data_IF_637180400792
#
_entry.id   IF_637180400792
#
_cell.length_a   1.000
_cell.length_b   1.000
_cell.length_c   1.000
_cell.angle_alpha   90.00
_cell.angle_beta   90.00
_cell.angle_gamma   90.00
#
_symmetry.space_group_name_H-M   'P 1'
#
loop_
_entity.id
_entity.type
_entity.pdbx_description
1 polymer ?
#
# COMPACT_ATOMS: atom_id res chain seq x y z
N UNK A 1 -29.60 -31.31 -13.46
CA UNK A 1 -29.85 -30.91 -11.63
C UNK A 1 -29.10 -30.08 -11.34
N UNK A 2 -29.72 -28.99 -11.27
CA UNK A 2 -28.85 -27.72 -10.79
C UNK A 2 -28.95 -27.42 -9.37
N UNK A 3 -27.99 -27.61 -8.83
CA UNK A 3 -27.89 -27.03 -7.25
C UNK A 3 -27.56 -25.24 -7.68
N UNK A 4 -28.52 -24.75 -6.94
CA UNK A 4 -28.64 -23.26 -6.86
C UNK A 4 -27.82 -22.87 -5.19
N UNK A 5 -26.61 -22.63 -5.71
CA UNK A 5 -26.04 -22.62 -4.09
C UNK A 5 -26.00 -20.57 -4.33
N UNK A 6 -27.10 -20.38 -3.32
CA UNK A 6 -27.19 -18.62 -3.10
C UNK A 6 -25.79 -18.26 -2.64
N UNK A 7 -24.91 -17.54 -3.20
CA UNK A 7 -23.98 -17.06 -2.09
C UNK A 7 -23.77 -15.69 -2.77
N UNK A 8 -23.89 -14.70 -1.73
CA UNK A 8 -23.42 -13.54 -0.91
C UNK A 8 -21.77 -13.58 -1.35
N UNK A 9 -21.42 -13.52 -2.88
CA UNK A 9 -19.98 -13.34 -2.79
C UNK A 9 -19.11 -12.08 -2.43
N UNK A 10 -19.21 -11.61 -1.43
CA UNK A 10 -18.14 -10.24 -1.35
C UNK A 10 -17.30 -9.95 -2.93
N UNK A 11 -17.66 -9.26 -3.47
CA UNK A 11 -16.54 -9.03 -4.71
C UNK A 11 -15.26 -8.85 -3.88
N UNK A 12 -14.20 -9.76 -5.11
CA UNK A 12 -12.52 -9.26 -4.64
C UNK A 12 -12.18 -8.25 -4.55
N UNK A 13 -11.12 -8.05 -3.48
CA UNK A 13 -10.56 -6.70 -3.45
C UNK A 13 -8.91 -6.80 -3.69
N UNK A 14 -8.67 -6.04 -4.74
CA UNK A 14 -7.56 -5.79 -5.53
C UNK A 14 -6.66 -5.31 -4.18
N UNK A 15 -5.62 -6.39 -3.88
CA UNK A 15 -4.15 -6.10 -2.74
C UNK A 15 -3.03 -6.42 -4.09
N UNK A 16 -2.18 -4.97 -3.66
CA UNK A 16 -1.09 -4.57 -4.69
C UNK A 16 0.38 -4.62 -3.54
N UNK A 17 1.31 -5.25 -3.53
CA UNK A 17 2.29 -5.28 -2.64
C UNK A 17 3.38 -4.89 -3.54
N UNK A 18 3.67 -3.13 -3.32
CA UNK A 18 4.87 -2.70 -4.35
C UNK A 18 6.01 -2.99 -3.42
N UNK A 19 6.19 -3.56 -1.64
CA UNK A 19 7.54 -4.19 -1.43
C UNK A 19 7.47 -5.38 -1.19
N UNK A 20 6.54 -6.58 -2.11
CA UNK A 20 6.76 -7.51 -2.12
C UNK A 20 5.66 -8.35 -0.81
N UNK A 21 6.66 -9.52 -0.70
CA UNK A 21 5.98 -9.92 0.39
C UNK A 21 7.31 -11.11 1.11
N UNK A 22 6.37 -11.51 2.32
CA UNK A 22 7.53 -12.56 3.51
C UNK A 22 6.88 -13.78 2.84
N UNK A 23 6.31 -13.85 2.02
CA UNK A 23 5.94 -15.51 1.54
C UNK A 23 6.06 -15.65 -0.39
N UNK A 24 6.86 -15.06 -0.63
CA UNK A 24 6.98 -14.66 -2.01
C UNK A 24 7.92 -15.08 -2.27
N UNK A 25 8.90 -15.96 -3.07
CA UNK A 25 9.79 -16.54 -3.82
C UNK A 25 9.49 -16.33 -4.99
N UNK A 26 10.74 -16.14 -5.78
CA UNK A 26 11.16 -15.39 -7.04
C UNK A 26 11.91 -16.97 -7.83
N UNK A 27 12.04 -17.69 -8.79
CA UNK A 27 12.62 -18.18 -9.77
C UNK A 27 13.44 -17.00 -10.82
N UNK A 28 14.64 -16.93 -11.29
CA UNK A 28 14.73 -16.14 -12.10
C UNK A 28 15.13 -16.40 -13.78
N UNK A 29 15.68 -17.90 -13.43
CA UNK A 29 15.72 -18.65 -14.62
C UNK A 29 14.48 -18.71 -15.39
N UNK A 30 12.79 -19.60 -14.33
CA UNK A 30 11.36 -19.47 -14.90
C UNK A 30 10.57 -18.64 -14.66
N UNK A 31 10.95 -17.35 -14.16
CA UNK A 31 10.56 -16.11 -14.66
C UNK A 31 9.43 -16.70 -13.49
N UNK A 32 8.97 -17.49 -12.60
CA UNK A 32 8.07 -17.77 -11.84
C UNK A 32 7.67 -17.66 -10.40
N UNK A 33 6.66 -17.02 -9.72
CA UNK A 33 6.44 -17.23 -8.76
C UNK A 33 5.83 -17.98 -7.69
N UNK A 34 6.13 -18.20 -6.55
CA UNK A 34 5.98 -19.29 -5.53
C UNK A 34 5.58 -18.83 -4.38
N UNK A 35 4.07 -19.04 -3.71
CA UNK A 35 3.83 -18.33 -2.45
C UNK A 35 4.14 -19.45 -1.53
N UNK A 36 4.29 -18.79 -0.69
CA UNK A 36 4.51 -19.99 0.79
C UNK A 36 3.30 -19.84 1.98
N UNK A 37 1.80 -20.21 1.62
CA UNK A 37 1.02 -20.13 2.29
C UNK A 37 1.56 -20.52 4.13
N UNK A 38 1.12 -19.66 5.12
CA UNK A 38 1.23 -19.41 6.76
C UNK A 38 2.94 -20.05 6.99
N UNK A 39 3.59 -19.55 6.17
CA UNK A 39 5.00 -19.86 6.23
C UNK A 39 5.72 -18.32 5.88
N UNK A 40 6.84 -18.38 5.93
CA UNK A 40 7.72 -16.61 5.88
C UNK A 40 8.58 -17.38 5.09
N UNK A 41 8.09 -18.04 3.79
CA UNK A 41 9.51 -18.84 3.07
C UNK A 41 10.52 -17.80 2.53
N UNK A 42 10.20 -16.45 2.39
CA UNK A 42 11.34 -15.49 2.10
C UNK A 42 12.22 -15.16 2.92
N UNK A 43 11.94 -15.55 4.47
CA UNK A 43 12.31 -15.54 5.33
C UNK A 43 13.69 -16.61 5.33
N UNK A 44 12.82 -17.82 5.78
CA UNK A 44 13.23 -19.23 5.54
C UNK A 44 14.38 -18.97 3.98
N UNK A 45 14.11 -18.65 3.31
CA UNK A 45 15.25 -18.53 1.99
C UNK A 45 16.31 -17.83 2.03
N UNK A 46 16.45 -16.70 3.12
CA UNK A 46 17.78 -15.85 3.75
C UNK A 46 18.72 -17.04 4.23
N UNK A 47 18.04 -18.13 4.82
CA UNK A 47 18.89 -18.72 6.11
C UNK A 47 19.25 -20.68 4.78
N UNK A 48 18.03 -20.82 4.30
CA UNK A 48 18.24 -22.20 3.13
C UNK A 48 17.83 -21.54 2.11
N UNK A 49 18.52 -21.31 1.05
CA UNK A 49 17.88 -21.66 -0.26
C UNK A 49 16.94 -22.75 -0.75
N UNK A 50 15.60 -22.17 -1.11
CA UNK A 50 14.50 -22.97 -1.62
C UNK A 50 14.82 -23.03 -2.85
N UNK A 51 15.01 -24.65 -3.54
CA UNK A 51 15.22 -24.73 -4.99
C UNK A 51 14.06 -25.02 -5.75
N UNK A 52 14.07 -24.52 -6.83
CA UNK A 52 13.04 -24.28 -8.42
C UNK A 52 12.91 -25.62 -8.71
N UNK A 53 11.57 -26.45 -8.59
CA UNK A 53 11.34 -27.55 -8.86
C UNK A 53 11.37 -27.96 -10.44
N UNK A 54 11.48 -27.02 -11.14
CA UNK A 54 11.29 -26.74 -12.51
C UNK A 54 12.71 -27.00 -13.42
N UNK A 55 13.67 -26.51 -12.65
CA UNK A 55 14.43 -25.83 -13.06
C UNK A 55 16.20 -25.81 -12.19
N UNK A 56 15.70 -26.26 -11.00
CA UNK A 56 16.67 -26.13 -9.97
C UNK A 56 17.55 -25.11 -9.41
N UNK A 57 17.13 -24.21 -10.34
CA UNK A 57 17.90 -22.78 -9.98
C UNK A 57 17.54 -22.20 -8.32
N UNK A 58 18.21 -21.70 -7.50
CA UNK A 58 18.17 -21.03 -6.27
C UNK A 58 16.96 -19.87 -6.62
N UNK A 59 16.07 -20.22 -5.45
CA UNK A 59 14.81 -19.05 -5.83
C UNK A 59 15.12 -17.73 -4.41
N UNK A 60 15.06 -16.75 -5.14
CA UNK A 60 15.08 -15.66 -4.52
C UNK A 60 13.87 -14.96 -3.21
N UNK A 61 14.30 -14.63 -2.43
CA UNK A 61 13.04 -13.51 -1.88
C UNK A 61 12.76 -12.62 -2.53
N UNK A 62 11.51 -11.97 -2.53
CA UNK A 62 10.90 -10.85 -3.42
C UNK A 62 10.41 -9.89 -2.20
N UNK A 63 11.51 -9.85 -1.64
CA UNK A 63 11.21 -8.22 -0.15
C UNK A 63 11.88 -6.66 -0.72
N UNK A 64 11.40 -5.86 -0.82
CA UNK A 64 11.50 -4.78 -1.24
C UNK A 64 11.46 -4.01 -0.07
N UNK A 65 12.74 -3.35 0.95
CA UNK A 65 12.91 -2.81 2.01
C UNK A 65 12.39 -1.54 1.54
N UNK A 66 11.87 -0.31 1.92
CA UNK A 66 11.72 0.86 1.81
C UNK A 66 13.15 1.36 1.59
N UNK A 67 13.76 1.49 0.67
CA UNK A 67 15.68 2.35 0.71
C UNK A 67 15.54 3.02 -0.61
N UNK A 68 16.23 3.98 -0.26
CA UNK A 68 16.55 5.21 -1.30
C UNK A 68 16.97 3.98 -2.91
N UNK A 69 18.11 3.06 -2.28
CA UNK A 69 18.29 2.07 -3.43
C UNK A 69 17.26 0.73 -3.72
N UNK A 70 16.72 0.46 -4.34
CA UNK A 70 15.75 -0.79 -4.32
C UNK A 70 16.21 -1.40 -5.84
N UNK A 71 16.83 -2.67 -5.71
CA UNK A 71 16.13 -3.18 -6.67
C UNK A 71 14.97 -3.43 -7.73
N UNK A 72 14.58 -2.84 -8.85
CA UNK A 72 13.87 -2.99 -9.47
C UNK A 72 13.28 -4.21 -10.40
N UNK A 73 14.56 -4.69 -10.59
CA UNK A 73 14.52 -5.24 -12.01
C UNK A 73 13.93 -6.56 -11.70
N UNK A 74 12.60 -7.12 -10.77
CA UNK A 74 12.29 -7.81 -10.38
C UNK A 74 10.93 -7.77 -12.01
N UNK A 75 10.23 -8.56 -12.26
CA UNK A 75 9.20 -8.38 -13.59
C UNK A 75 7.99 -8.58 -12.84
N UNK A 76 7.84 -9.15 -11.33
CA UNK A 76 6.46 -8.99 -11.25
C UNK A 76 6.11 -8.06 -10.40
N UNK A 77 6.87 -7.23 -9.55
CA UNK A 77 7.46 -5.65 -9.18
C UNK A 77 6.98 -5.01 -10.01
N UNK A 78 7.46 -5.15 -10.81
CA UNK A 78 7.26 -3.90 -12.05
C UNK A 78 5.72 -3.95 -12.39
N UNK A 79 5.14 -4.79 -12.48
CA UNK A 79 3.77 -4.59 -13.00
C UNK A 79 2.86 -4.71 -12.02
N UNK A 80 3.62 -4.96 -11.12
CA UNK A 80 2.85 -4.41 -10.17
C UNK A 80 2.87 -2.86 -9.52
N UNK A 81 3.97 -2.12 -9.75
CA UNK A 81 4.18 -0.71 -9.80
C UNK A 81 3.11 -0.02 -10.91
N UNK A 82 2.86 -1.18 -12.01
CA UNK A 82 2.76 -0.36 -13.53
C UNK A 82 0.75 -0.28 -12.82
N UNK A 83 0.53 -1.39 -12.44
CA UNK A 83 -0.82 -1.30 -11.54
C UNK A 83 -1.86 -0.42 -10.52
N UNK A 84 -0.78 -0.43 -9.94
CA UNK A 84 -0.58 0.53 -8.59
C UNK A 84 -0.65 2.26 -9.41
N UNK A 85 0.43 2.39 -10.58
CA UNK A 85 0.02 3.56 -10.84
C UNK A 85 -1.37 3.70 -11.92
N UNK A 86 -1.32 2.90 -12.46
CA UNK A 86 -3.39 2.82 -13.20
C UNK A 86 -4.39 3.01 -12.11
N UNK A 87 -4.38 2.19 -11.22
CA UNK A 87 -5.21 2.02 -9.85
C UNK A 87 -5.00 3.95 -9.20
N UNK A 88 -3.89 4.25 -8.39
CA UNK A 88 -4.04 5.35 -8.01
C UNK A 88 -4.01 6.52 -9.12
N UNK A 89 -4.09 6.62 -10.81
CA UNK A 89 -4.28 7.54 -11.46
C UNK A 89 -5.38 8.07 -11.56
N UNK A 90 -6.56 6.77 -11.02
CA UNK A 90 -7.74 6.83 -11.43
C UNK A 90 -8.85 6.97 -10.30
N UNK A 91 -7.93 7.20 -8.90
CA UNK A 91 -8.62 7.19 -7.58
C UNK A 91 -9.18 8.29 -7.78
N UNK A 92 -10.80 8.75 -7.07
CA UNK A 92 -11.11 9.83 -6.30
C UNK A 92 -10.67 10.42 -4.98
N UNK A 93 -10.21 9.61 -4.15
CA UNK A 93 -10.17 9.35 -2.62
C UNK A 93 -9.13 8.57 -3.11
N UNK A 94 -8.19 8.41 -1.62
CA UNK A 94 -6.90 8.07 -1.33
C UNK A 94 -7.30 7.99 0.17
N UNK A 95 -7.05 6.82 0.54
CA UNK A 95 -7.13 6.45 2.31
C UNK A 95 -5.76 6.09 2.86
N UNK A 96 -4.77 7.14 3.46
CA UNK A 96 -3.62 6.61 3.91
C UNK A 96 -3.33 6.33 5.16
N UNK A 97 -3.52 4.96 5.60
CA UNK A 97 -3.77 4.87 6.74
C UNK A 97 -2.47 4.20 7.57
N UNK A 98 -2.02 4.37 9.12
CA UNK A 98 -0.89 4.11 9.79
C UNK A 98 0.22 3.97 8.61
N UNK A 99 0.63 4.92 7.71
CA UNK A 99 1.26 4.97 6.85
C UNK A 99 2.32 6.55 6.92
N UNK A 100 3.83 6.52 7.65
CA UNK A 100 4.25 8.10 8.11
C UNK A 100 4.82 8.67 6.47
N UNK A 101 4.59 8.44 6.04
CA UNK A 101 5.48 9.12 4.38
C UNK A 101 6.68 9.21 4.20
N UNK A 102 7.71 8.48 4.93
CA UNK A 102 9.16 8.33 4.89
C UNK A 102 9.84 8.98 3.48
N UNK A 103 10.57 9.94 3.95
CA UNK A 103 11.78 10.38 2.84
C UNK A 103 12.04 9.35 2.01
N UNK A 104 12.43 8.33 2.48
CA UNK A 104 13.05 7.11 1.54
C UNK A 104 12.16 6.13 0.81
N UNK A 105 10.89 6.55 0.75
CA UNK A 105 9.66 5.75 0.22
C UNK A 105 9.56 6.50 -1.29
N UNK A 106 10.62 6.57 -1.83
CA UNK A 106 10.80 8.02 -3.05
C UNK A 106 9.36 7.35 -3.68
N UNK A 107 9.88 5.85 -4.87
CA UNK A 107 9.00 4.80 -5.31
C UNK A 107 7.19 5.20 -5.33
N UNK A 108 7.11 4.94 -3.83
CA UNK A 108 5.37 5.22 -3.76
C UNK A 108 5.04 6.58 -4.16
N UNK A 109 6.14 7.87 -3.26
CA UNK A 109 5.70 9.17 -3.25
C UNK A 109 5.58 9.63 -4.71
N UNK A 110 6.34 9.20 -5.55
CA UNK A 110 6.11 9.31 -6.89
C UNK A 110 5.11 8.68 -7.92
N UNK A 111 4.53 7.64 -7.81
CA UNK A 111 3.51 6.91 -7.93
C UNK A 111 1.56 8.25 -7.79
N UNK A 112 2.03 8.76 -6.23
CA UNK A 112 1.48 9.16 -6.27
C UNK A 112 1.29 11.07 -6.81
N UNK A 113 2.53 11.26 -6.73
CA UNK A 113 2.42 12.32 -7.12
C UNK A 113 2.04 12.33 -8.97
N UNK A 114 2.44 11.63 -9.31
CA UNK A 114 2.13 11.25 -11.03
C UNK A 114 0.81 11.12 -11.05
N UNK A 115 0.03 10.41 -9.74
CA UNK A 115 -1.31 10.66 -9.71
C UNK A 115 -2.07 12.08 -10.53
N UNK A 116 -1.66 12.50 -8.93
CA UNK A 116 -1.99 14.03 -9.05
C UNK A 116 -1.35 15.20 -10.21
N UNK A 117 -0.49 14.78 -10.58
CA UNK A 117 -0.70 15.54 -12.24
C UNK A 117 -1.13 14.79 -13.03
N UNK A 118 -1.22 13.63 -13.33
CA UNK A 118 -2.11 13.16 -14.42
C UNK A 118 -3.62 14.00 -14.32
N UNK A 119 -4.33 14.01 -13.38
CA UNK A 119 -5.36 13.87 -12.74
C UNK A 119 -5.66 15.82 -12.73
N UNK A 120 -4.92 16.89 -12.82
CA UNK A 120 -4.33 18.01 -12.87
C UNK A 120 -5.15 18.29 -11.24
N UNK A 121 -5.61 17.56 -10.47
CA UNK A 121 -5.60 18.59 -9.16
C UNK A 121 -5.53 17.04 -7.95
N UNK A 122 -5.77 17.52 -6.69
CA UNK A 122 -5.22 16.67 -5.44
C UNK A 122 -6.37 15.62 -5.79
N UNK A 123 -6.22 14.28 -5.71
CA UNK A 123 -7.44 13.35 -5.04
C UNK A 123 -7.81 13.69 -3.95
N UNK A 124 -9.10 13.28 -3.06
CA UNK A 124 -9.25 13.50 -1.99
C UNK A 124 -8.39 12.47 -1.03
N UNK A 125 -7.86 13.38 -0.04
CA UNK A 125 -6.67 12.18 0.28
C UNK A 125 -7.38 11.92 2.07
N UNK A 126 -7.03 11.39 2.57
CA UNK A 126 -8.03 11.22 4.19
C UNK A 126 -6.60 10.42 4.20
N UNK A 127 -6.24 11.02 5.93
CA UNK A 127 -4.92 10.49 6.81
C UNK A 127 -5.35 10.10 8.32
N UNK A 128 -5.21 9.06 8.13
CA UNK A 128 -5.12 8.35 9.23
C UNK A 128 -4.20 7.29 9.81
N UNK A 129 -3.37 8.24 10.73
CA UNK A 129 -2.21 7.65 11.47
C UNK A 129 -2.16 8.39 12.72
N UNK A 130 -3.27 9.37 13.19
CA UNK A 130 -3.15 10.01 14.44
C UNK A 130 -3.02 9.68 15.81
N UNK A 131 -1.98 9.93 16.84
CA UNK A 131 -1.48 9.64 17.91
C UNK A 131 -1.31 10.12 19.02
N UNK A 132 -1.94 10.27 20.32
CA UNK A 132 -2.19 11.43 20.91
C UNK A 132 -0.50 11.70 21.86
N UNK A 133 0.42 10.74 21.38
CA UNK A 133 2.07 11.31 22.30
C UNK A 133 3.17 11.70 20.93
N UNK A 134 1.79 11.29 19.72
CA UNK A 134 3.41 11.82 18.32
C UNK A 134 3.19 13.24 18.90
N UNK A 135 4.29 13.72 18.14
CA UNK A 135 4.63 15.19 17.64
C UNK A 135 4.04 15.15 16.44
N UNK A 136 2.96 15.21 16.17
CA UNK A 136 2.37 15.03 14.99
C UNK A 136 2.57 16.02 13.30
N UNK A 137 3.51 16.73 14.19
CA UNK A 137 3.97 17.18 13.03
C UNK A 137 5.02 17.07 11.57
N UNK A 138 5.63 15.68 12.12
CA UNK A 138 6.57 15.44 10.90
C UNK A 138 5.74 14.74 9.34
N UNK A 139 5.20 13.77 9.87
CA UNK A 139 4.57 13.00 8.95
C UNK A 139 3.67 14.13 7.96
N UNK A 140 2.65 14.95 8.88
CA UNK A 140 2.14 15.74 8.61
C UNK A 140 2.49 16.83 7.43
N UNK A 141 3.66 17.67 8.19
CA UNK A 141 4.63 18.38 7.25
C UNK A 141 4.78 17.86 6.09
N UNK A 142 6.06 16.41 5.75
CA UNK A 142 6.09 15.63 5.09
C UNK A 142 4.70 15.55 3.84
N UNK A 143 3.67 15.23 4.06
CA UNK A 143 1.96 14.85 3.22
C UNK A 143 2.08 16.36 2.69
N UNK A 144 1.81 17.66 3.92
CA UNK A 144 1.57 19.01 3.27
C UNK A 144 2.49 19.68 2.52
N UNK A 145 3.78 19.81 2.82
CA UNK A 145 4.57 19.44 1.59
C UNK A 145 4.56 18.62 0.26
N UNK A 146 4.33 17.79 0.40
CA UNK A 146 4.27 16.93 -0.87
C UNK A 146 2.52 17.13 -1.98
N UNK A 147 1.70 16.95 -1.10
CA UNK A 147 0.20 17.49 -1.94
C UNK A 147 0.25 19.11 -2.67
N UNK A 148 -0.02 19.10 -3.71
CA UNK A 148 -0.76 20.86 -3.97
C UNK A 148 -1.34 21.37 -3.57
N UNK A 149 -3.16 20.95 -3.45
CA UNK A 149 -4.06 21.46 -2.96
C UNK A 149 -4.10 20.83 -1.27
N UNK A 150 -4.07 21.29 -0.20
CA UNK A 150 -3.73 21.52 1.01
C UNK A 150 -5.33 21.18 1.40
N UNK A 151 -6.22 21.77 0.77
CA UNK A 151 -7.73 21.39 1.52
C UNK A 151 -8.08 20.61 1.22
N UNK A 152 -7.59 19.81 -0.17
CA UNK A 152 -7.81 17.86 -0.81
C UNK A 152 -7.45 17.17 0.78
N UNK A 153 -6.46 17.61 1.35
CA UNK A 153 -6.01 16.77 3.16
C UNK A 153 -6.58 16.64 3.79
N UNK A 154 -7.50 15.50 4.35
CA UNK A 154 -8.25 15.28 5.53
C UNK A 154 -7.57 14.77 6.49
N UNK A 155 -6.85 15.39 7.67
CA UNK A 155 -6.25 14.89 8.58
C UNK A 155 -7.34 14.22 9.50
N UNK A 156 -7.10 12.99 9.93
CA UNK A 156 -8.71 12.39 10.89
C UNK A 156 -7.99 12.90 12.39
N UNK A 157 -8.70 12.33 12.95
CA UNK A 157 -8.34 12.14 14.85
C UNK A 157 -8.22 10.70 14.90
N UNK A 158 -8.34 9.75 13.86
CA UNK A 158 -8.29 8.78 13.81
C UNK A 158 -6.57 7.91 14.15
N UNK A 159 -6.57 6.76 14.84
CA UNK A 159 -5.18 5.93 14.67
C UNK A 159 -6.19 4.73 14.15
N UNK A 160 -4.75 4.36 13.01
CA UNK A 160 -5.33 3.29 12.23
C UNK A 160 -5.97 2.00 12.34
N UNK A 161 -5.56 1.96 13.56
CA UNK A 161 -6.34 0.70 14.77
C UNK A 161 -7.91 0.53 14.83
N UNK A 162 -7.85 2.22 15.52
CA UNK A 162 -9.13 2.55 15.69
C UNK A 162 -10.27 2.53 14.18
N UNK A 163 -9.49 2.79 12.91
CA UNK A 163 -10.10 3.04 11.79
C UNK A 163 -10.24 1.69 11.46
N UNK A 164 -9.63 0.74 11.48
CA UNK A 164 -9.74 -0.55 10.92
C UNK A 164 -10.63 -1.24 11.51
N UNK A 165 -10.85 -1.62 12.74
CA UNK A 165 -11.38 -1.88 13.15
C UNK A 165 -12.92 -1.76 14.12
N UNK A 166 -13.11 -0.53 14.37
CA UNK A 166 -14.91 0.37 14.40
C UNK A 166 -15.14 1.02 13.63
N UNK A 167 -14.50 1.76 12.83
CA UNK A 167 -14.93 2.52 11.68
C UNK A 167 -15.28 2.27 10.36
N UNK A 168 -14.48 1.94 9.84
CA UNK A 168 -14.23 1.66 8.24
C UNK A 168 -14.24 3.24 7.44
N UNK A 169 -14.38 2.66 5.98
CA UNK A 169 -14.43 3.13 5.16
C UNK A 169 -15.92 4.40 4.93
N UNK A 170 -16.79 3.80 5.07
CA UNK A 170 -17.81 4.19 4.92
C UNK A 170 -18.72 4.88 5.60
N UNK A 171 -18.50 4.76 7.19
CA UNK A 171 -18.46 5.95 8.70
C UNK A 171 -18.12 7.03 8.49
N UNK A 172 -16.42 6.87 7.98
CA UNK A 172 -16.15 7.88 8.32
C UNK A 172 -15.86 8.92 6.89
N UNK A 173 -16.43 8.62 5.75
CA UNK A 173 -17.06 9.32 4.85
C UNK A 173 -18.36 10.29 5.08
N UNK A 174 -19.42 9.25 5.58
CA UNK A 174 -20.68 9.40 6.17
C UNK A 174 -20.68 10.36 7.42
N UNK A 175 -19.68 10.80 7.63
CA UNK A 175 -19.32 11.58 9.13
C UNK A 175 -17.60 12.23 8.75
N UNK A 176 -18.08 12.68 8.10
CA UNK A 176 -16.55 12.76 7.72
C UNK A 176 -16.09 14.48 8.93
N UNK A 177 -16.89 15.21 9.18
CA UNK A 177 -16.61 16.26 10.15
C UNK A 177 -16.79 16.10 11.76
N UNK A 178 -17.02 14.62 11.87
CA UNK A 178 -17.24 14.20 13.04
C UNK A 178 -15.58 13.66 13.83
N UNK A 179 -14.70 13.22 12.29
CA UNK A 179 -13.59 12.56 12.47
C UNK A 179 -12.55 13.46 11.78
N UNK A 180 -12.55 14.46 11.39
CA UNK A 180 -11.97 15.56 10.89
C UNK A 180 -11.29 16.37 12.16
N UNK A 181 -9.56 16.62 12.13
CA UNK A 181 -9.00 17.56 13.08
C UNK A 181 -9.03 18.67 12.67
N UNK A 182 -9.65 19.74 13.39
CA UNK A 182 -9.56 20.79 13.14
C UNK A 182 -8.66 21.67 13.76
N UNK A 183 -7.61 22.14 13.06
CA UNK A 183 -6.53 23.05 13.36
C UNK A 183 -7.03 24.54 13.93
N UNK A 184 -6.70 24.63 14.89
CA UNK A 184 -6.85 26.31 15.36
C UNK A 184 -5.72 26.87 14.17
N UNK A 185 -6.31 28.08 13.71
CA UNK A 185 -5.51 28.56 13.10
C UNK A 185 -4.78 29.97 14.11
#
# INVERSE_FOLDING_TARGET
>A
MGITVSSNRKKPVLLLKPHGSLNWLYCPTCNSMELTPKRKGSIEAFYKNKICKECETPMEPVIIPPTFYKDMSNPFIQQIYLKCYEVLRNAERIFICGYSFPDADMHLKYLLKRAEIFKGDTPEIYVINHHKDKKSSEDRNRIERFFKNKDKVIYTNLSFQKFAVEIGIKELVNNKDKYTLKFGG
#
